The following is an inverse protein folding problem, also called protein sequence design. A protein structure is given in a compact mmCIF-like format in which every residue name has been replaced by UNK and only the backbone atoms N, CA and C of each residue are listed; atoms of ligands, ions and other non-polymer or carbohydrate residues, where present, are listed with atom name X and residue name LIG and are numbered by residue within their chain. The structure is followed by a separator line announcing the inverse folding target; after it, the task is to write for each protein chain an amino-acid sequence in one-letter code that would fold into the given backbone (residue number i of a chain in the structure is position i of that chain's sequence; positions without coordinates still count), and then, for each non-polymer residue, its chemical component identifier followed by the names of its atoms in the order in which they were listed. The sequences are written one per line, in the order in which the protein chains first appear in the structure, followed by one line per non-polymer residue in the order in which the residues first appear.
data_IF_350945266278
#
_entry.id   IF_350945266278
#
_cell.length_a   1.000
_cell.length_b   1.000
_cell.length_c   1.000
_cell.angle_alpha   90.00
_cell.angle_beta   90.00
_cell.angle_gamma   90.00
#
_symmetry.space_group_name_H-M   'P 1'
#
loop_
_entity.id
_entity.type
_entity.pdbx_description
1 polymer ?
#
# COMPACT_ATOMS: atom_id res chain seq x y z
N UNK A 1 -3.99 22.93 -2.96
CA UNK A 1 -4.79 21.97 -4.04
C UNK A 1 -3.82 20.78 -3.82
N UNK A 2 -4.57 19.81 -3.32
CA UNK A 2 -3.72 18.20 -3.71
C UNK A 2 -3.73 17.86 -4.98
N UNK A 3 -2.79 17.64 -5.92
CA UNK A 3 -2.47 16.77 -6.98
C UNK A 3 -2.56 15.15 -7.00
N UNK A 4 -3.30 14.76 -7.62
CA UNK A 4 -3.02 13.08 -7.86
C UNK A 4 -2.89 12.48 -9.13
N UNK A 5 -2.79 11.23 -8.70
CA UNK A 5 -2.18 10.52 -9.89
C UNK A 5 -2.34 9.15 -10.02
N UNK A 6 -3.03 8.77 -10.48
CA UNK A 6 -3.17 7.14 -10.51
C UNK A 6 -2.74 6.80 -11.86
N UNK A 7 -1.94 5.69 -11.02
CA UNK A 7 -0.94 4.58 -11.67
C UNK A 7 -1.42 3.45 -12.40
N UNK A 8 -1.31 2.85 -13.27
CA UNK A 8 -2.49 1.58 -14.04
C UNK A 8 -0.81 0.49 -13.88
N UNK A 9 -1.65 -0.58 -13.32
CA UNK A 9 -0.56 -1.34 -13.16
C UNK A 9 -0.28 -1.76 -14.96
N UNK A 10 1.32 -2.63 -15.14
CA UNK A 10 1.65 -2.89 -16.31
C UNK A 10 1.05 -3.95 -16.95
N UNK A 11 0.53 -5.09 -15.95
CA UNK A 11 0.03 -6.69 -16.84
C UNK A 11 -0.98 -6.90 -16.71
N UNK A 12 -1.54 -7.42 -17.64
CA UNK A 12 -2.77 -7.71 -18.80
C UNK A 12 -3.28 -8.92 -17.03
N UNK A 13 -4.25 -8.66 -16.18
CA UNK A 13 -4.98 -10.03 -15.30
C UNK A 13 -5.67 -11.10 -16.49
N UNK A 14 -5.14 -12.10 -16.46
CA UNK A 14 -5.39 -13.14 -16.63
C UNK A 14 -5.96 -14.18 -15.54
N UNK A 15 -7.04 -14.08 -15.17
CA UNK A 15 -7.48 -14.85 -14.26
C UNK A 15 -8.07 -16.63 -14.80
N UNK A 16 -7.18 -17.55 -14.01
CA UNK A 16 -7.64 -18.88 -14.92
C UNK A 16 -8.09 -19.49 -16.01
N UNK A 17 -6.74 -18.86 -16.81
CA UNK A 17 -7.44 -18.97 -18.76
C UNK A 17 -8.23 -17.96 -19.19
N UNK A 18 -9.18 -17.06 -18.43
CA UNK A 18 -9.42 -16.06 -19.25
C UNK A 18 -9.19 -14.51 -18.91
N UNK A 19 -9.06 -14.15 -19.94
CA UNK A 19 -8.41 -12.77 -20.25
C UNK A 19 -9.70 -11.95 -20.11
N UNK A 20 -9.39 -10.93 -19.43
CA UNK A 20 -10.46 -10.06 -18.59
C UNK A 20 -10.13 -8.44 -19.02
N UNK A 21 -11.01 -8.20 -20.11
CA UNK A 21 -10.95 -7.05 -20.88
C UNK A 21 -10.54 -6.13 -20.02
N UNK A 22 -9.72 -4.94 -19.98
CA UNK A 22 -9.23 -3.53 -19.43
C UNK A 22 -8.79 -4.32 -17.73
N UNK A 23 -9.04 -5.29 -17.35
CA UNK A 23 -8.35 -5.53 -15.46
C UNK A 23 -6.54 -5.41 -15.60
N UNK A 24 -6.00 -5.15 -15.31
CA UNK A 24 -4.52 -4.93 -15.05
C UNK A 24 -4.50 -5.66 -13.61
N UNK A 25 -2.40 -6.39 -13.53
CA UNK A 25 -2.22 -6.65 -12.06
C UNK A 25 -0.58 -5.89 -12.07
N UNK A 26 -0.34 -5.91 -10.75
CA UNK A 26 1.17 -5.44 -10.29
C UNK A 26 1.98 -6.31 -10.48
N UNK A 27 1.38 -7.97 -10.50
CA UNK A 27 2.14 -8.75 -10.17
C UNK A 27 1.97 -10.10 -11.11
N UNK A 28 2.74 -10.68 -11.27
CA UNK A 28 2.94 -12.03 -12.45
C UNK A 28 1.38 -12.78 -12.69
N UNK A 29 1.70 -13.06 -11.02
CA UNK A 29 0.46 -14.02 -10.65
C UNK A 29 -0.96 -13.24 -9.78
N UNK A 30 -2.26 -13.85 -9.93
CA UNK A 30 -3.19 -13.54 -9.10
C UNK A 30 -2.93 -13.27 -7.88
N UNK A 31 -2.30 -14.44 -7.10
CA UNK A 31 -2.27 -14.47 -6.01
C UNK A 31 -0.55 -15.21 -5.18
N UNK A 32 0.64 -13.80 -5.56
CA UNK A 32 1.95 -14.19 -5.65
C UNK A 32 2.28 -14.57 -4.29
N UNK A 33 2.90 -15.38 -3.85
CA UNK A 33 3.49 -15.62 -2.39
C UNK A 33 5.00 -16.06 -2.47
N UNK A 34 5.30 -15.67 -1.36
CA UNK A 34 7.08 -16.07 -1.04
C UNK A 34 7.68 -15.28 -1.33
N UNK A 35 9.04 -15.83 -1.70
CA UNK A 35 9.61 -15.24 -2.92
C UNK A 35 9.77 -14.53 -3.96
N UNK A 36 8.28 -15.49 -5.03
CA UNK A 36 7.59 -14.06 -5.86
C UNK A 36 6.90 -13.25 -5.72
N UNK A 37 6.32 -13.14 -4.39
CA UNK A 37 5.79 -11.84 -3.84
C UNK A 37 7.10 -11.12 -3.40
N UNK A 38 8.03 -11.03 -3.42
CA UNK A 38 9.01 -10.42 -2.85
C UNK A 38 9.48 -9.71 -4.13
N UNK A 39 9.79 -10.53 -5.17
CA UNK A 39 10.28 -10.05 -6.21
C UNK A 39 9.14 -9.45 -7.18
N UNK A 40 8.26 -9.19 -7.25
CA UNK A 40 7.14 -8.62 -8.13
C UNK A 40 6.89 -7.40 -6.95
N UNK A 41 6.90 -7.75 -6.11
CA UNK A 41 6.70 -5.94 -4.97
C UNK A 41 7.71 -5.18 -4.95
N UNK A 42 8.90 -5.72 -5.20
CA UNK A 42 9.78 -4.79 -5.61
C UNK A 42 10.29 -4.35 -6.98
N UNK A 43 10.10 -5.06 -8.23
CA UNK A 43 9.75 -4.69 -9.22
C UNK A 43 8.93 -3.79 -9.75
N UNK A 44 7.41 -3.69 -9.16
CA UNK A 44 6.11 -2.77 -9.05
C UNK A 44 6.59 -1.48 -8.06
N UNK A 45 7.57 -2.20 -7.24
CA UNK A 45 7.67 -0.76 -6.25
C UNK A 45 8.66 0.30 -6.94
N UNK A 46 9.83 -0.33 -7.01
CA UNK A 46 10.73 0.44 -8.10
C UNK A 46 10.70 1.29 -9.30
N UNK A 47 9.34 0.46 -10.35
CA UNK A 47 8.89 1.20 -11.49
C UNK A 47 7.75 3.14 -10.89
N UNK A 48 7.28 1.93 -9.94
CA UNK A 48 6.78 3.54 -9.43
C UNK A 48 7.72 4.65 -8.89
N UNK A 49 8.61 4.42 -8.12
CA UNK A 49 9.40 4.96 -7.30
C UNK A 49 10.38 5.91 -8.21
N UNK A 50 10.77 5.41 -9.43
CA UNK A 50 11.11 6.17 -10.63
C UNK A 50 10.41 7.02 -10.99
N UNK A 51 8.83 6.50 -11.65
CA UNK A 51 7.92 7.46 -12.18
C UNK A 51 8.19 8.85 -11.10
N UNK A 52 7.99 8.18 -9.46
CA UNK A 52 7.60 9.75 -8.47
C UNK A 52 8.90 10.36 -9.24
N UNK A 53 10.23 9.65 -8.93
CA UNK A 53 11.54 10.40 -8.76
C UNK A 53 11.54 11.49 -10.23
N UNK A 54 10.61 10.85 -11.53
CA UNK A 54 10.93 11.77 -12.61
C UNK A 54 9.35 12.51 -13.17
N UNK A 55 8.50 12.47 -12.06
CA UNK A 55 7.27 13.49 -12.52
C UNK A 55 6.87 14.55 -11.12
N UNK A 56 7.86 13.89 -9.97
CA UNK A 56 7.24 14.81 -9.01
C UNK A 56 8.41 15.73 -8.42
N UNK A 57 8.26 16.37 -7.88
CA UNK A 57 9.66 17.70 -8.02
C UNK A 57 9.57 16.57 -6.26
N UNK A 58 10.53 17.24 -5.90
CA UNK A 58 11.49 16.50 -4.49
C UNK A 58 11.15 17.27 -3.40
N UNK A 59 10.65 18.42 -3.48
CA UNK A 59 10.22 19.53 -2.46
C UNK A 59 8.98 19.47 -2.48
N UNK A 60 8.06 18.70 -3.24
CA UNK A 60 6.58 17.90 -3.17
C UNK A 60 6.43 17.07 -1.99
N UNK A 61 5.51 16.80 -1.41
CA UNK A 61 5.57 15.71 -0.04
C UNK A 61 4.58 14.59 -1.04
N UNK A 62 4.90 13.54 -1.17
CA UNK A 62 4.03 12.46 -1.86
C UNK A 62 3.47 11.26 -0.82
N UNK A 63 2.46 11.18 -0.94
CA UNK A 63 1.68 10.02 0.14
C UNK A 63 1.04 9.21 -0.74
N UNK A 64 1.83 7.36 -0.89
CA UNK A 64 1.06 6.84 -1.33
C UNK A 64 -0.24 6.24 -1.01
N UNK A 65 -1.25 5.68 -1.78
CA UNK A 65 -2.62 4.89 -1.55
C UNK A 65 -3.04 4.08 -2.05
N UNK A 66 -3.41 3.26 -2.15
CA UNK A 66 -3.68 1.97 -2.67
C UNK A 66 -4.59 0.79 -1.90
N UNK A 67 -5.66 -0.36 -3.23
CA UNK A 67 -6.23 -1.25 -2.32
C UNK A 67 -5.33 -2.50 -2.62
N UNK A 68 -6.03 -3.33 -1.73
CA UNK A 68 -5.31 -4.65 -2.15
C UNK A 68 -3.75 -4.80 -2.52
N UNK A 69 -3.45 -5.36 -3.80
CA UNK A 69 -2.23 -5.14 -4.63
C UNK A 69 -1.47 -3.51 -4.37
N UNK A 70 -2.34 -2.41 -4.37
CA UNK A 70 -2.20 -1.30 -4.22
C UNK A 70 -1.96 -1.16 -3.01
N UNK A 71 -2.32 -1.52 -2.21
CA UNK A 71 -2.52 -1.28 -0.68
C UNK A 71 -0.83 -1.90 -0.26
N UNK A 72 -0.59 -3.22 -0.63
CA UNK A 72 0.84 -4.02 -0.19
C UNK A 72 2.43 -2.70 -1.21
N UNK A 73 1.85 -2.44 -2.50
CA UNK A 73 2.51 -1.33 -3.14
C UNK A 73 2.98 0.04 -1.85
N UNK A 74 1.83 0.19 -1.53
CA UNK A 74 2.00 1.93 -0.83
C UNK A 74 2.82 1.81 0.26
N UNK A 75 2.77 0.61 1.15
CA UNK A 75 3.54 -0.28 2.13
C UNK A 75 5.31 -0.18 1.75
N UNK A 76 5.35 -0.81 0.40
CA UNK A 76 6.36 -1.49 0.13
C UNK A 76 7.18 -0.16 -0.42
N UNK A 77 6.55 0.71 -0.63
CA UNK A 77 7.35 2.17 -1.16
C UNK A 77 7.98 2.58 -0.19
N UNK A 78 7.53 1.96 1.18
CA UNK A 78 8.46 2.72 2.20
C UNK A 78 9.59 2.01 2.55
N UNK A 79 9.35 0.75 2.57
CA UNK A 79 10.26 -0.34 2.24
C UNK A 79 11.49 0.12 1.17
N UNK A 80 11.20 0.56 0.00
CA UNK A 80 12.37 1.00 -0.72
C UNK A 80 13.17 2.55 -0.23
N UNK A 81 12.13 3.15 -0.33
CA UNK A 81 12.68 4.80 -0.11
C UNK A 81 11.87 5.79 1.15
N UNK A 82 11.76 5.14 2.13
CA UNK A 82 10.91 5.70 3.25
C UNK A 82 10.98 7.20 3.78
N UNK A 83 12.05 7.85 2.86
CA UNK A 83 12.75 9.34 3.12
C UNK A 83 11.18 10.20 2.10
N UNK A 84 11.28 9.34 1.15
CA UNK A 84 10.60 10.23 -0.08
C UNK A 84 9.25 10.81 0.08
N UNK A 85 8.71 9.60 1.21
CA UNK A 85 6.95 9.24 1.52
C UNK A 85 6.45 10.18 2.80
N UNK A 86 5.69 10.99 2.96
CA UNK A 86 5.04 11.62 3.96
C UNK A 86 4.50 11.16 5.01
N UNK A 87 3.95 10.17 4.36
CA UNK A 87 2.97 9.38 4.71
C UNK A 87 2.39 7.92 4.20
N UNK A 88 1.86 7.40 4.26
CA UNK A 88 1.41 6.18 3.67
C UNK A 88 -0.35 5.47 3.99
N UNK A 89 -0.79 5.03 3.20
CA UNK A 89 -2.27 4.66 3.20
C UNK A 89 -2.20 2.99 2.56
N UNK A 90 -2.83 2.29 3.30
CA UNK A 90 -3.16 0.65 2.83
C UNK A 90 -4.23 0.61 3.09
N UNK A 91 -5.38 0.15 2.37
CA UNK A 91 -6.68 -0.36 2.25
C UNK A 91 -7.12 -1.64 1.55
N UNK A 92 -6.77 -2.81 2.69
CA UNK A 92 -6.76 -4.31 2.57
C UNK A 92 -5.75 -4.99 2.54
N UNK A 93 -4.56 -4.11 2.17
CA UNK A 93 -3.07 -4.59 1.77
C UNK A 93 -2.87 -5.93 2.40
N UNK A 94 -1.66 -6.24 1.93
CA UNK A 94 -1.15 -7.40 2.77
C UNK A 94 0.74 -6.97 2.49
N UNK A 95 1.33 -7.93 3.32
CA UNK A 95 2.92 -7.85 3.33
C UNK A 95 3.88 -8.53 2.23
N UNK A 96 4.59 -8.07 1.58
CA UNK A 96 5.66 -8.80 0.97
C UNK A 96 6.76 -9.36 2.02
N UNK A 97 6.66 -10.61 2.35
CA UNK A 97 7.27 -11.44 3.71
C UNK A 97 9.08 -11.12 4.13
N UNK A 98 9.53 -10.36 2.38
CA UNK A 98 10.85 -10.02 2.82
C UNK A 98 11.97 -11.67 2.76
N UNK A 99 11.44 -12.29 2.60
CA UNK A 99 12.70 -13.29 1.95
C UNK A 99 13.21 -12.98 1.18
N UNK A 100 13.65 -12.36 -0.32
CA UNK A 100 14.63 -12.56 -0.87
C UNK A 100 15.37 -11.28 -0.62
N UNK A 101 16.59 -11.12 -0.41
CA UNK A 101 17.68 -10.31 0.22
C UNK A 101 17.99 -9.13 -0.80
N UNK A 102 17.46 -8.05 -0.29
CA UNK A 102 17.71 -6.57 -1.14
C UNK A 102 16.31 -6.42 -1.51
N UNK A 103 14.83 -6.64 -1.51
CA UNK A 103 13.79 -6.57 -2.45
C UNK A 103 13.31 -5.30 -0.87
N UNK A 104 13.92 -5.55 0.26
CA UNK A 104 13.39 -4.69 1.05
C UNK A 104 13.96 -4.04 1.77
N UNK A 105 15.18 -2.74 1.23
CA UNK A 105 16.13 -2.31 1.64
C UNK A 105 16.38 -1.59 2.61
N UNK A 106 15.17 -0.76 2.56
CA UNK A 106 15.35 0.49 3.87
C UNK A 106 14.25 -0.12 5.33
N UNK A 107 13.76 -1.31 5.42
CA UNK A 107 13.30 -1.95 6.39
C UNK A 107 13.73 -1.24 7.64
N UNK A 108 14.96 -1.50 8.19
CA UNK A 108 15.90 -1.28 9.08
C UNK A 108 16.10 0.23 9.42
N UNK A 109 14.97 1.47 8.52
CA UNK A 109 15.38 2.56 8.56
C UNK A 109 14.27 3.16 8.67
N UNK A 110 12.96 2.44 8.60
CA UNK A 110 11.64 2.71 8.70
C UNK A 110 11.16 3.75 10.06
N UNK A 111 11.51 2.55 11.56
CA UNK A 111 11.09 3.12 12.26
C UNK A 111 11.24 4.47 13.09
N UNK A 112 12.93 4.83 13.07
CA UNK A 112 13.27 5.97 13.59
C UNK A 112 12.44 6.99 12.49
N UNK A 113 11.79 6.82 11.23
CA UNK A 113 11.09 8.05 10.55
C UNK A 113 9.99 8.40 11.07
N UNK A 114 9.47 7.19 12.23
CA UNK A 114 7.74 7.56 12.35
C UNK A 114 6.80 8.58 11.92
N UNK A 115 6.81 7.42 10.11
CA UNK A 115 6.01 7.99 9.37
C UNK A 115 4.64 7.33 9.46
N UNK A 116 3.66 8.61 9.49
CA UNK A 116 2.29 8.46 9.35
C UNK A 116 1.38 7.21 8.53
N UNK A 117 0.49 6.18 8.91
CA UNK A 117 0.43 5.46 7.80
C UNK A 117 -1.29 4.72 8.67
N UNK A 118 -1.63 4.66 7.72
CA UNK A 118 -3.13 3.92 7.63
C UNK A 118 -3.11 2.83 7.50
N UNK A 119 -3.52 2.07 7.46
CA UNK A 119 -4.24 0.68 7.73
C UNK A 119 -5.55 0.45 7.70
N UNK A 120 -6.55 0.37 7.31
CA UNK A 120 -8.02 -0.20 7.07
C UNK A 120 -8.40 -1.23 6.75
N UNK A 121 -8.73 -2.47 6.74
CA UNK A 121 -9.12 -3.39 6.61
C UNK A 121 -10.47 -4.24 6.59
N UNK A 122 -11.36 -5.21 5.71
CA UNK A 122 -12.83 -5.89 5.97
C UNK A 122 -11.87 -6.55 7.39
N UNK A 123 -12.91 -6.91 8.14
CA UNK A 123 -12.91 -8.32 9.28
C UNK A 123 -13.07 -9.65 8.84
N UNK A 124 -14.58 -9.43 7.48
CA UNK A 124 -14.79 -10.40 7.11
C UNK A 124 -13.80 -10.55 5.64
N UNK A 125 -12.66 -10.23 5.41
CA UNK A 125 -12.25 -10.11 4.02
C UNK A 125 -12.31 -12.00 3.92
N UNK A 126 -12.38 -12.24 2.31
CA UNK A 126 -12.75 -13.30 2.06
C UNK A 126 -11.57 -13.53 0.51
N UNK A 127 -10.74 -12.40 0.99
CA UNK A 127 -9.53 -12.54 -0.34
C UNK A 127 -8.04 -12.78 0.30
N UNK A 128 -8.14 -11.81 1.23
CA UNK A 128 -6.91 -11.10 2.25
C UNK A 128 -7.03 -12.41 3.34
N UNK A 129 -6.22 -13.28 3.84
CA UNK A 129 -6.26 -14.33 4.76
C UNK A 129 -6.43 -13.56 6.22
N UNK A 130 -6.80 -13.96 7.22
CA UNK A 130 -6.75 -13.38 8.22
C UNK A 130 -5.06 -12.86 9.00
N UNK A 131 -4.80 -13.71 8.82
CA UNK A 131 -3.34 -14.19 9.18
C UNK A 131 -2.15 -12.99 8.55
N UNK A 132 -2.71 -13.13 7.52
CA UNK A 132 -1.59 -11.90 6.30
C UNK A 132 -2.16 -10.68 6.92
N UNK A 133 -3.22 -10.34 7.60
CA UNK A 133 -3.75 -9.15 7.70
C UNK A 133 -3.10 -8.62 8.77
N UNK A 134 -3.19 -9.78 10.02
CA UNK A 134 -2.83 -9.30 11.13
C UNK A 134 -0.94 -9.37 11.36
N UNK A 135 -0.36 -9.98 10.28
CA UNK A 135 1.03 -9.90 10.08
C UNK A 135 1.87 -8.41 9.93
N UNK A 136 0.58 -8.20 8.26
CA UNK A 136 0.70 -6.38 8.25
C UNK A 136 0.84 -5.38 9.57
N UNK A 137 -0.32 -5.81 10.02
CA UNK A 137 -0.52 -4.62 11.15
C UNK A 137 0.51 -4.61 12.09
N UNK A 138 0.99 -6.04 12.47
CA UNK A 138 2.37 -6.35 13.68
C UNK A 138 3.52 -5.07 12.77
N UNK A 139 3.59 -5.68 11.71
CA UNK A 139 4.60 -5.09 11.42
C UNK A 139 4.78 -3.28 11.08
N UNK A 140 3.69 -2.55 10.57
CA UNK A 140 3.48 -1.87 10.44
C UNK A 140 3.17 -0.86 11.65
N UNK A 141 2.96 -1.86 13.20
CA UNK A 141 2.85 -1.33 14.59
C UNK A 141 4.60 -0.92 14.57
N UNK A 142 5.21 -2.06 14.36
CA UNK A 142 6.90 -2.34 14.69
C UNK A 142 7.25 -1.11 14.17
N UNK A 143 7.15 -0.70 12.95
CA UNK A 143 7.83 0.45 11.70
C UNK A 143 7.60 1.61 11.57
N UNK A 144 6.33 2.02 11.79
CA UNK A 144 5.82 3.19 11.50
C UNK A 144 4.57 4.13 12.60
N UNK A 145 4.50 4.84 12.05
CA UNK A 145 3.22 5.69 13.54
C UNK A 145 1.70 5.21 12.83
N UNK A 146 1.67 3.91 13.49
CA UNK A 146 0.01 2.88 12.75
C UNK A 146 -0.98 3.58 13.29
N UNK A 147 -1.97 3.56 12.41
CA UNK A 147 -3.53 3.92 12.83
C UNK A 147 -4.07 2.93 12.25
N UNK A 148 -4.33 1.88 12.47
CA UNK A 148 -5.03 0.40 12.45
C UNK A 148 -6.46 0.60 12.47
N UNK A 149 -7.32 0.19 11.68
CA UNK A 149 -8.72 0.21 11.45
C UNK A 149 -9.63 -0.66 11.23
N UNK A 150 -10.26 -1.99 11.55
CA UNK A 150 -10.86 -2.65 10.83
C UNK A 150 -12.58 -2.16 11.29
N UNK A 151 -13.31 -2.67 9.61
CA UNK A 151 -13.94 -2.87 9.50
C UNK A 151 -15.41 -3.84 9.91
N UNK A 152 -16.34 -3.87 10.65
CA UNK A 152 -16.82 -4.90 10.81
C UNK A 152 -17.80 -5.46 9.34
N UNK A 153 -17.48 -6.50 9.53
CA UNK A 153 -18.57 -7.53 7.93
C UNK A 153 -18.29 -6.88 7.02
N UNK A 154 -17.39 -6.14 6.82
CA UNK A 154 -16.82 -5.72 5.16
C UNK A 154 -15.53 -6.69 4.79
N UNK A 155 -16.21 -7.16 3.63
CA UNK A 155 -15.37 -8.28 2.82
C UNK A 155 -14.58 -7.51 1.89
N UNK A 156 -13.18 -7.96 0.87
CA UNK A 156 -12.31 -7.56 0.51
C UNK A 156 -13.06 -6.00 -0.37
N UNK A 157 -13.14 -4.95 -0.29
CA UNK A 157 -13.92 -3.97 -0.49
C UNK A 157 -13.57 -2.71 0.79
N UNK A 158 -13.52 -1.30 -0.07
CA UNK A 158 -14.03 -0.63 0.83
C UNK A 158 -15.19 0.40 1.18
N UNK A 159 -15.28 0.66 2.37
CA UNK A 159 -16.83 1.48 2.98
C UNK A 159 -16.55 2.53 3.47
N UNK A 160 -17.79 3.77 3.20
CA UNK A 160 -17.76 4.85 3.45
C UNK A 160 -17.36 5.28 5.00
N UNK A 161 -17.44 4.02 5.80
CA UNK A 161 -17.38 4.46 7.50
C UNK A 161 -15.47 4.80 6.87
N UNK A 162 -14.71 3.67 6.09
CA UNK A 162 -13.63 4.01 5.90
C UNK A 162 -13.01 5.13 5.34
N UNK A 163 -13.51 5.75 4.12
CA UNK A 163 -13.37 7.17 3.93
C UNK A 163 -13.54 8.08 4.29
N UNK A 164 -14.45 8.18 5.84
CA UNK A 164 -14.81 9.01 6.48
C UNK A 164 -13.73 9.05 7.42
N UNK A 165 -13.20 8.01 8.40
CA UNK A 165 -12.12 7.58 9.29
C UNK A 165 -10.55 8.42 8.48
N UNK A 166 -10.39 7.74 6.93
CA UNK A 166 -9.38 8.35 6.35
C UNK A 166 -9.31 9.53 5.99
N UNK A 167 -10.66 10.29 5.65
CA UNK A 167 -10.65 11.82 5.32
C UNK A 167 -9.95 12.42 7.20
N UNK A 168 -10.61 11.57 7.97
CA UNK A 168 -10.39 12.50 9.24
C UNK A 168 -8.71 12.60 9.63
N UNK A 169 -8.37 11.22 9.80
CA UNK A 169 -7.05 11.01 9.55
C UNK A 169 -5.98 11.89 8.67
N UNK A 170 -6.51 11.72 7.44
CA UNK A 170 -5.60 12.92 6.54
C UNK A 170 -5.90 14.42 6.90
N UNK A 171 -6.75 14.67 7.79
CA UNK A 171 -6.93 16.42 8.27
C UNK A 171 -5.95 16.00 9.57
N UNK A 172 -5.66 15.48 10.41
CA UNK A 172 -5.35 15.12 11.33
C UNK A 172 -3.44 15.06 11.56
N UNK A 173 -3.31 14.84 10.12
CA UNK A 173 -1.68 14.49 9.58
C UNK A 173 -1.15 15.41 9.14
N UNK A 174 -2.00 16.75 9.05
CA UNK A 174 -2.40 18.10 7.89
C UNK A 174 -1.47 17.07 6.33
N UNK A 175 -2.36 15.91 5.85
CA UNK A 175 -1.78 15.81 4.67
C UNK A 175 -3.03 16.26 3.61
N UNK A 176 -4.23 16.28 4.34
CA UNK A 176 -5.18 17.26 3.03
C UNK A 176 -5.73 18.19 3.95
N UNK A 177 -6.23 19.16 3.44
CA UNK A 177 -6.71 20.37 4.76
C UNK A 177 -8.42 19.68 4.74
N UNK A 178 -8.99 19.49 5.44
CA UNK A 178 -10.50 19.08 6.01
C UNK A 178 -11.02 19.84 5.66
N UNK A 179 -12.19 19.55 4.73
CA UNK A 179 -13.54 20.27 4.19
C UNK A 179 -14.47 19.99 5.39
N UNK A 180 -14.59 21.19 6.21
CA UNK A 180 -15.83 21.06 6.92
C UNK A 180 -16.62 21.08 6.30
#
# INVERSE_FOLDING_TARGET
YNDYASLRAPLTLQAAGTFTPGAYSWFHDCVPSGEDLDRDAFAASMAIDDWVSQNVPEDRAVVPIGFSQGGLLAIHLLRMHPERYRASISLSGFLAPGLVRGTAPADDRIAPLNIPTFFGYGNSDTVIAKPELFAMSAWLDEHTFLTAKSYRGLDHSVSLDEFSDLRGWLAVHDIAPGIL
#
